data_IF_335054367135
#
_entry.id   IF_335054367135
#
_cell.length_a   1.000
_cell.length_b   1.000
_cell.length_c   1.000
_cell.angle_alpha   90.00
_cell.angle_beta   90.00
_cell.angle_gamma   90.00
#
_symmetry.space_group_name_H-M   'P 1'
#
loop_
_entity.id
_entity.type
_entity.pdbx_description
1 polymer ?
#
# COMPACT_ATOMS: atom_id res chain seq x y z
N UNK A 1 28.55 13.28 -25.98
CA UNK A 1 27.77 12.70 -25.23
C UNK A 1 27.82 13.22 -24.28
N UNK A 2 26.96 13.22 -23.01
CA UNK A 2 27.16 13.90 -21.62
C UNK A 2 28.61 13.00 -20.78
N UNK A 3 28.44 11.82 -21.04
CA UNK A 3 29.33 10.44 -20.25
C UNK A 3 30.81 11.02 -21.30
N UNK A 4 30.93 12.07 -22.17
CA UNK A 4 32.26 12.48 -22.63
C UNK A 4 32.70 13.80 -22.21
N UNK A 5 31.95 14.30 -21.43
CA UNK A 5 32.02 15.78 -21.22
C UNK A 5 33.43 15.97 -20.21
N UNK A 6 34.47 17.02 -20.93
CA UNK A 6 35.44 17.53 -19.52
C UNK A 6 35.08 18.58 -18.82
N UNK A 7 33.57 19.03 -18.87
CA UNK A 7 33.35 19.71 -18.17
C UNK A 7 32.27 19.86 -16.85
N UNK A 8 31.33 17.82 -17.36
CA UNK A 8 30.71 18.03 -16.52
C UNK A 8 30.86 16.26 -15.85
N UNK A 9 30.56 15.90 -14.65
CA UNK A 9 30.27 14.56 -14.42
C UNK A 9 29.24 14.23 -13.44
N UNK A 10 28.97 12.71 -14.64
CA UNK A 10 27.66 12.40 -14.06
C UNK A 10 27.85 11.61 -12.84
N UNK A 11 27.22 11.80 -11.59
CA UNK A 11 26.81 11.09 -10.17
C UNK A 11 26.09 10.38 -9.37
N UNK A 12 25.91 9.85 -9.37
CA UNK A 12 24.23 8.48 -7.84
C UNK A 12 24.41 9.93 -6.29
N UNK A 13 23.17 9.77 -6.08
CA UNK A 13 22.56 10.68 -5.04
C UNK A 13 23.76 9.82 -3.83
N UNK A 14 23.76 9.18 -3.46
CA UNK A 14 25.01 8.56 -2.21
C UNK A 14 26.33 8.79 -2.79
N UNK A 15 26.95 8.60 -3.81
CA UNK A 15 28.46 9.48 -4.22
C UNK A 15 28.80 10.64 -4.06
N UNK A 16 27.47 11.79 -4.38
CA UNK A 16 27.44 12.73 -3.90
C UNK A 16 27.61 13.40 -2.45
N UNK A 17 26.38 12.42 -1.57
CA UNK A 17 26.64 12.94 -0.43
C UNK A 17 27.79 12.19 0.47
N UNK A 18 28.39 11.14 0.08
CA UNK A 18 29.99 11.07 0.49
C UNK A 18 30.97 11.95 -0.15
N UNK A 19 30.83 12.27 -0.92
CA UNK A 19 31.54 13.67 -1.65
C UNK A 19 31.56 15.07 -1.18
N UNK A 20 30.13 15.50 -0.84
CA UNK A 20 29.82 17.02 -0.85
C UNK A 20 29.39 16.65 0.50
N UNK A 21 29.76 17.53 1.74
CA UNK A 21 28.98 17.58 3.07
C UNK A 21 28.02 18.74 3.00
N UNK A 22 26.80 18.67 3.43
CA UNK A 22 25.45 19.32 2.89
C UNK A 22 25.98 20.89 4.75
N UNK A 23 26.24 21.87 3.77
CA UNK A 23 26.46 23.40 4.48
C UNK A 23 25.39 24.36 5.06
N UNK A 24 24.14 23.55 4.22
CA UNK A 24 22.93 24.03 4.52
C UNK A 24 21.67 23.13 4.86
N UNK A 25 20.84 23.88 6.06
CA UNK A 25 19.45 23.26 6.33
C UNK A 25 18.49 24.22 6.07
N UNK A 26 17.44 23.22 5.76
CA UNK A 26 15.87 24.12 5.72
C UNK A 26 14.48 23.28 6.26
N UNK A 27 13.71 23.71 6.48
CA UNK A 27 12.67 22.83 6.99
C UNK A 27 11.87 23.06 5.45
N UNK A 28 11.52 21.86 5.57
CA UNK A 28 11.08 21.14 3.67
C UNK A 28 9.41 21.68 4.01
N UNK A 29 8.40 22.77 3.48
CA UNK A 29 6.79 22.93 3.68
C UNK A 29 6.28 21.46 2.56
N UNK A 30 4.57 21.13 3.82
CA UNK A 30 4.45 19.99 2.60
C UNK A 30 4.18 20.53 1.41
N UNK A 31 4.64 19.39 0.39
CA UNK A 31 4.68 19.79 -0.78
C UNK A 31 4.52 18.58 -1.73
N UNK A 32 4.55 18.28 -2.77
CA UNK A 32 4.18 17.37 -3.91
C UNK A 32 5.12 17.74 -5.46
N UNK A 33 5.13 16.72 -6.25
CA UNK A 33 6.22 16.89 -7.23
C UNK A 33 4.83 17.24 -8.15
N UNK A 34 3.53 16.65 -7.66
CA UNK A 34 2.30 16.97 -8.80
C UNK A 34 1.30 17.92 -8.65
N UNK A 35 0.72 18.21 -9.82
CA UNK A 35 -0.71 19.45 -9.95
C UNK A 35 -0.76 20.19 -8.83
N UNK A 36 -0.24 21.61 -9.31
CA UNK A 36 -0.24 22.60 -7.77
C UNK A 36 0.46 22.18 -6.81
N UNK A 37 1.56 21.47 -6.89
CA UNK A 37 2.91 21.47 -5.83
C UNK A 37 2.10 20.79 -4.48
N UNK A 38 0.68 20.34 -4.62
CA UNK A 38 0.37 20.31 -3.19
C UNK A 38 -0.18 18.63 -3.23
N UNK A 39 -1.57 18.31 -2.31
CA UNK A 39 -2.40 17.14 -2.24
C UNK A 39 -3.36 16.73 -3.24
N UNK A 40 -3.53 18.10 -4.05
CA UNK A 40 -4.59 17.51 -5.00
C UNK A 40 -5.07 17.23 -5.95
N UNK A 41 -4.26 16.18 -6.75
CA UNK A 41 -4.31 14.89 -7.42
C UNK A 41 -4.55 13.58 -6.80
N UNK A 42 -4.16 13.53 -5.54
CA UNK A 42 -4.61 12.30 -4.55
C UNK A 42 -6.04 12.67 -3.78
N UNK A 43 -6.15 14.01 -3.21
CA UNK A 43 -7.09 14.15 -2.26
C UNK A 43 -8.27 15.24 -2.58
N UNK A 44 -9.18 14.92 -3.12
CA UNK A 44 -10.23 16.24 -4.52
C UNK A 44 -11.72 15.39 -3.91
N UNK A 45 -12.76 16.06 -4.49
CA UNK A 45 -13.81 15.65 -4.73
C UNK A 45 -14.36 14.45 -5.24
N UNK A 46 -13.95 14.03 -6.38
CA UNK A 46 -13.71 12.37 -6.86
C UNK A 46 -13.09 11.52 -6.18
N UNK A 47 -12.27 11.95 -4.95
CA UNK A 47 -11.13 10.64 -4.59
C UNK A 47 -11.70 10.63 -2.67
N UNK A 48 -12.25 10.89 -2.35
CA UNK A 48 -12.13 11.64 -0.77
C UNK A 48 -12.86 10.31 0.01
N UNK A 49 -13.91 9.32 -0.98
CA UNK A 49 -14.87 8.30 -0.64
C UNK A 49 -13.16 7.30 -0.27
N UNK A 50 -12.19 7.29 -1.61
CA UNK A 50 -11.14 5.95 -1.44
C UNK A 50 -10.78 6.33 -0.12
N UNK A 51 -9.90 7.07 0.37
CA UNK A 51 -9.37 7.48 1.83
C UNK A 51 -10.46 7.38 2.96
N UNK A 52 -11.74 7.70 2.87
CA UNK A 52 -12.55 6.82 3.85
C UNK A 52 -12.61 5.70 4.38
N UNK A 53 -11.90 4.94 2.96
CA UNK A 53 -11.91 3.05 2.93
C UNK A 53 -10.26 3.09 2.94
N UNK A 54 -9.41 3.56 2.90
CA UNK A 54 -8.19 3.31 3.21
C UNK A 54 -8.29 3.39 4.76
N UNK A 55 -8.37 4.28 5.54
CA UNK A 55 -8.77 4.94 6.78
C UNK A 55 -9.46 3.47 7.75
N UNK A 56 -10.33 2.87 6.78
CA UNK A 56 -11.57 2.35 7.76
C UNK A 56 -10.40 0.70 7.58
N UNK A 57 -9.53 0.19 6.80
CA UNK A 57 -9.03 -1.20 6.70
C UNK A 57 -7.56 -0.54 7.96
N UNK A 58 -7.24 0.44 7.95
CA UNK A 58 -5.91 0.90 8.66
C UNK A 58 -6.28 0.48 9.85
N UNK A 59 -7.48 1.22 10.69
CA UNK A 59 -7.72 0.76 11.99
C UNK A 59 -8.21 -0.13 12.37
N UNK A 60 -8.56 -1.46 11.23
CA UNK A 60 -8.96 -2.24 11.64
C UNK A 60 -8.00 -3.37 11.94
N UNK A 61 -7.32 -3.21 10.57
CA UNK A 61 -5.90 -4.07 10.31
C UNK A 61 -4.93 -3.89 11.79
N UNK A 62 -5.15 -2.09 12.19
CA UNK A 62 -3.80 -2.10 13.30
C UNK A 62 -4.41 -2.61 14.85
N UNK A 63 -5.99 -2.57 14.47
CA UNK A 63 -6.92 -3.05 15.69
C UNK A 63 -6.37 -4.74 15.79
N UNK A 64 -7.04 -5.33 14.92
CA UNK A 64 -7.05 -6.76 14.62
C UNK A 64 -5.49 -7.52 15.25
N UNK A 65 -4.32 -7.23 14.62
CA UNK A 65 -3.07 -7.53 14.84
C UNK A 65 -2.74 -7.14 16.35
N UNK A 66 -3.47 -6.10 16.77
CA UNK A 66 -2.31 -5.86 18.39
C UNK A 66 -3.12 -6.37 19.18
N UNK A 67 -4.81 -7.16 18.78
CA UNK A 67 -5.13 -7.80 19.59
C UNK A 67 -4.76 -9.60 19.36
N UNK A 68 -4.01 -9.70 18.68
CA UNK A 68 -3.02 -10.78 18.28
C UNK A 68 -1.81 -10.80 18.60
N UNK A 69 -1.18 -10.36 19.13
CA UNK A 69 0.29 -9.91 19.52
C UNK A 69 0.40 -11.59 19.97
N UNK A 70 0.33 -11.73 21.04
CA UNK A 70 0.52 -12.82 22.01
C UNK A 70 -0.24 -14.39 21.83
N UNK A 71 -1.32 -14.37 20.84
CA UNK A 71 -2.06 -15.22 20.22
C UNK A 71 -0.89 -16.21 19.59
N UNK A 72 -1.11 -17.43 19.61
CA UNK A 72 -1.02 -18.46 19.00
C UNK A 72 -2.07 -18.72 18.04
N UNK A 73 -1.81 -18.33 16.30
CA UNK A 73 -2.75 -18.20 15.02
C UNK A 73 -2.22 -19.50 14.73
N UNK A 74 -3.33 -19.89 14.25
CA UNK A 74 -3.59 -21.39 13.45
C UNK A 74 -2.91 -21.23 12.19
N UNK A 75 -2.04 -21.67 11.25
CA UNK A 75 -1.41 -21.86 10.09
C UNK A 75 -2.02 -21.17 8.94
N UNK A 76 -4.11 -21.42 8.68
CA UNK A 76 -4.47 -21.02 8.07
C UNK A 76 -5.03 -19.36 8.25
N UNK A 77 -4.98 -19.08 9.41
CA UNK A 77 -5.30 -17.53 9.45
C UNK A 77 -4.26 -16.97 9.16
N UNK A 78 -2.96 -17.53 9.91
CA UNK A 78 -1.60 -16.70 9.00
C UNK A 78 -1.50 -16.48 7.47
N UNK A 79 -2.01 -17.24 6.96
CA UNK A 79 -1.76 -17.13 5.52
C UNK A 79 -3.39 -16.29 5.25
N UNK A 80 -4.13 -16.04 5.58
CA UNK A 80 -4.97 -15.59 5.49
C UNK A 80 -4.83 -13.68 5.93
N UNK A 81 -4.17 -13.78 7.04
CA UNK A 81 -3.88 -12.55 7.43
C UNK A 81 -2.71 -11.76 6.47
N UNK A 82 -1.77 -12.89 6.10
CA UNK A 82 -0.61 -12.46 4.96
C UNK A 82 -1.36 -11.76 3.76
N UNK A 83 -2.33 -12.57 3.23
CA UNK A 83 -2.80 -12.03 1.94
C UNK A 83 -3.89 -10.76 2.00
N UNK A 84 -4.34 -10.61 3.60
CA UNK A 84 -5.23 -9.37 3.71
C UNK A 84 -3.84 -8.51 3.99
N UNK A 85 -3.04 -8.72 4.22
CA UNK A 85 -2.03 -7.89 4.46
C UNK A 85 -1.51 -6.98 3.20
N UNK A 86 -1.43 -7.86 2.00
CA UNK A 86 -1.19 -7.73 0.15
C UNK A 86 -2.42 -6.59 -0.05
N UNK A 87 -3.91 -7.06 0.04
CA UNK A 87 -4.50 -6.22 -0.37
C UNK A 87 -4.50 -4.93 0.25
N UNK A 88 -4.60 -4.80 1.83
CA UNK A 88 -3.97 -3.68 1.98
C UNK A 88 -3.36 -2.56 1.89
N UNK A 89 -2.24 -2.86 1.11
CA UNK A 89 -0.81 -2.37 0.69
C UNK A 89 -0.98 -1.90 -0.91
N UNK A 90 -1.85 -3.54 -1.63
CA UNK A 90 -2.33 -2.78 -3.06
C UNK A 90 -3.42 -1.71 -3.39
N UNK A 91 -4.47 -2.06 -2.10
CA UNK A 91 -5.41 -0.86 -1.93
C UNK A 91 -5.12 0.68 -1.76
N UNK A 92 -3.89 0.42 -0.99
CA UNK A 92 -3.18 1.72 -0.70
C UNK A 92 -2.08 2.41 -1.54
N UNK A 93 -2.06 2.08 -2.55
CA UNK A 93 -1.41 2.43 -3.93
C UNK A 93 -1.86 3.94 -3.95
N UNK A 94 -0.91 5.20 -4.21
CA UNK A 94 -1.51 6.52 -4.77
C UNK A 94 -1.84 6.47 -6.17
N UNK A 95 -1.57 5.09 -6.89
CA UNK A 95 -2.06 5.07 -8.33
C UNK A 95 -3.58 5.24 -8.69
N UNK A 96 -4.52 4.67 -7.78
CA UNK A 96 -5.55 4.72 -7.68
C UNK A 96 -6.42 6.06 -8.03
N UNK A 97 -6.21 6.87 -7.26
CA UNK A 97 -6.56 8.06 -7.03
C UNK A 97 -5.62 9.02 -7.99
N UNK A 98 -4.97 8.72 -8.38
CA UNK A 98 -4.02 9.65 -9.63
C UNK A 98 -4.96 9.59 -11.06
N UNK A 99 -4.79 7.96 -11.21
CA UNK A 99 -5.54 7.68 -12.62
C UNK A 99 -7.01 7.74 -12.55
N UNK A 100 -7.68 8.16 -11.41
CA UNK A 100 -9.35 8.95 -11.43
C UNK A 100 -9.08 10.36 -11.51
N UNK A 101 -8.48 10.73 -10.86
CA UNK A 101 -8.17 12.34 -11.31
C UNK A 101 -7.66 13.47 -12.21
N UNK A 102 -6.62 12.27 -13.01
CA UNK A 102 -6.09 12.41 -14.21
C UNK A 102 -7.05 12.13 -15.56
N UNK A 103 -8.05 11.25 -15.45
CA UNK A 103 -8.79 10.93 -16.19
C UNK A 103 -8.24 10.10 -17.15
N UNK A 104 -6.76 9.35 -16.95
CA UNK A 104 -6.25 8.57 -17.69
C UNK A 104 -6.66 6.95 -17.75
N UNK A 105 -7.14 6.71 -16.46
CA UNK A 105 -8.34 5.76 -16.58
C UNK A 105 -8.83 5.50 -15.42
N UNK A 106 -9.68 6.17 -15.38
CA UNK A 106 -11.01 6.39 -14.09
C UNK A 106 -11.80 5.18 -13.54
N UNK A 107 -12.23 4.59 -14.60
CA UNK A 107 -12.92 3.25 -14.14
C UNK A 107 -12.06 2.17 -14.08
N UNK A 108 -11.05 1.91 -14.30
CA UNK A 108 -9.90 0.70 -13.96
C UNK A 108 -9.34 1.12 -12.55
N UNK A 109 -9.14 2.43 -12.24
CA UNK A 109 -8.66 3.11 -10.50
C UNK A 109 -9.82 2.41 -9.93
N UNK A 110 -11.18 3.32 -10.40
CA UNK A 110 -11.97 2.62 -9.25
C UNK A 110 -11.83 1.03 -9.29
N UNK A 111 -12.41 0.64 -10.05
CA UNK A 111 -12.21 -0.68 -10.51
C UNK A 111 -11.91 -1.70 -9.22
N UNK A 112 -9.95 -1.55 -9.22
CA UNK A 112 -8.65 -1.71 -8.69
C UNK A 112 -8.82 -1.28 -7.23
N UNK A 113 -9.28 -0.23 -7.38
CA UNK A 113 -9.02 0.27 -5.55
C UNK A 113 -10.85 -1.10 -4.81
N UNK A 114 -11.95 -0.65 -5.44
CA UNK A 114 -12.93 -1.44 -4.80
C UNK A 114 -12.87 -3.12 -4.34
N UNK A 115 -12.08 -3.51 -5.91
CA UNK A 115 -11.61 -4.98 -6.05
C UNK A 115 -10.81 -5.50 -4.38
N UNK A 116 -9.68 -4.33 -4.39
CA UNK A 116 -8.82 -5.07 -3.23
C UNK A 116 -9.37 -4.43 -1.84
N UNK A 117 -10.25 -3.76 -1.85
CA UNK A 117 -11.04 -3.65 -0.95
C UNK A 117 -12.58 -4.73 -0.34
N UNK A 118 -12.56 -4.87 -1.60
CA UNK A 118 -13.87 -6.11 -1.19
C UNK A 118 -13.06 -7.36 -0.62
N UNK A 119 -11.99 -7.83 -1.67
CA UNK A 119 -10.85 -8.55 -0.68
C UNK A 119 -10.44 -9.00 0.67
N UNK A 120 -10.41 -7.66 0.63
CA UNK A 120 -9.43 -7.28 2.35
C UNK A 120 -10.97 -8.01 3.03
N UNK A 121 -12.27 -7.33 2.81
CA UNK A 121 -13.43 -7.14 3.54
C UNK A 121 -13.67 -9.10 3.83
N UNK A 122 -13.35 -9.54 2.61
CA UNK A 122 -13.95 -11.26 2.28
C UNK A 122 -12.80 -12.13 3.48
N UNK A 123 -11.53 -11.74 3.22
CA UNK A 123 -10.73 -12.29 3.76
C UNK A 123 -10.92 -11.84 5.62
N UNK A 124 -11.12 -10.63 5.68
CA UNK A 124 -11.31 -9.71 7.01
C UNK A 124 -12.79 -10.80 7.52
N UNK A 125 -13.42 -11.27 6.94
CA UNK A 125 -14.61 -12.17 7.50
C UNK A 125 -14.00 -13.43 7.51
N UNK A 126 -13.43 -14.39 6.72
CA UNK A 126 -13.11 -15.72 7.44
C UNK A 126 -12.24 -15.77 8.12
N UNK A 127 -11.38 -14.69 8.72
CA UNK A 127 -11.06 -14.56 10.33
C UNK A 127 -11.76 -14.92 11.70
N UNK A 128 -13.12 -14.57 11.29
CA UNK A 128 -14.06 -14.39 12.59
C UNK A 128 -14.67 -15.78 12.21
N UNK A 129 -14.27 -16.62 11.27
CA UNK A 129 -14.80 -18.34 11.87
C UNK A 129 -13.57 -19.34 12.31
N UNK A 130 -14.10 -20.09 12.88
CA UNK A 130 -13.33 -21.21 13.18
C UNK A 130 -12.44 -22.08 12.81
N UNK A 131 -12.93 -22.06 11.73
CA UNK A 131 -12.54 -22.95 10.36
C UNK A 131 -12.60 -22.43 8.99
N UNK A 132 -11.61 -22.08 7.97
CA UNK A 132 -11.99 -21.87 6.63
C UNK A 132 -12.55 -23.12 5.92
N UNK A 133 -13.33 -22.38 5.09
CA UNK A 133 -14.34 -22.87 4.75
C UNK A 133 -13.54 -23.98 2.92
N UNK A 134 -14.21 -24.66 2.19
CA UNK A 134 -13.96 -24.95 1.07
C UNK A 134 -13.91 -24.08 0.03
N UNK A 135 -14.46 -23.03 0.07
CA UNK A 135 -14.82 -21.84 -0.84
C UNK A 135 -14.33 -20.98 -0.60
N UNK A 136 -13.54 -20.82 0.97
CA UNK A 136 -12.74 -19.44 1.37
C UNK A 136 -11.70 -19.86 1.23
N UNK A 137 -10.98 -21.33 0.75
CA UNK A 137 -9.70 -21.78 0.75
C UNK A 137 -9.62 -21.81 -0.77
N UNK A 138 -10.44 -21.74 -1.87
CA UNK A 138 -10.30 -21.51 -3.65
C UNK A 138 -10.26 -20.52 -2.96
N UNK A 139 -11.26 -19.17 -2.90
CA UNK A 139 -10.74 -17.43 -2.84
C UNK A 139 -9.19 -17.34 -2.25
N UNK A 140 -8.73 -17.50 -1.19
CA UNK A 140 -7.83 -17.30 -0.84
C UNK A 140 -6.33 -17.81 -1.81
N UNK A 141 -6.72 -18.83 -2.26
CA UNK A 141 -5.93 -19.73 -3.23
C UNK A 141 -5.84 -18.70 -4.76
N UNK A 142 -7.01 -18.54 -5.02
CA UNK A 142 -6.49 -17.35 -5.99
C UNK A 142 -6.33 -16.14 -6.01
N UNK A 143 -6.55 -15.78 -4.72
CA UNK A 143 -6.29 -14.03 -4.25
C UNK A 143 -4.43 -14.56 -4.35
N UNK A 144 -3.72 -15.44 -3.37
CA UNK A 144 -2.13 -15.69 -3.49
C UNK A 144 -1.40 -15.61 -5.30
N UNK A 145 -2.12 -16.14 -5.63
CA UNK A 145 -2.19 -16.55 -6.84
C UNK A 145 -1.93 -15.25 -8.15
N UNK A 146 -3.05 -14.47 -7.90
CA UNK A 146 -3.44 -13.13 -8.56
C UNK A 146 -2.42 -12.02 -8.03
N UNK A 147 -2.70 -11.82 -6.70
CA UNK A 147 -2.04 -10.74 -6.08
C UNK A 147 -1.13 -11.43 -5.04
N UNK A 148 0.36 -11.46 -5.26
CA UNK A 148 1.23 -12.41 -5.16
C UNK A 148 2.26 -11.52 -4.85
N UNK A 149 2.66 -10.21 -4.52
CA UNK A 149 3.83 -9.52 -4.19
C UNK A 149 3.76 -9.53 -3.03
N UNK A 150 5.17 -9.46 -2.72
CA UNK A 150 5.78 -9.65 -0.97
C UNK A 150 5.43 -10.73 -0.04
N UNK A 151 6.16 -11.88 -1.22
CA UNK A 151 5.78 -13.28 -0.59
C UNK A 151 6.56 -13.67 0.89
N UNK A 152 7.13 -13.02 1.44
CA UNK A 152 7.52 -12.53 2.74
C UNK A 152 7.23 -11.70 3.78
N UNK A 153 6.08 -11.31 3.21
CA UNK A 153 4.73 -10.26 4.04
C UNK A 153 4.75 -11.24 5.02
N UNK A 154 4.90 -10.74 6.41
CA UNK A 154 4.39 -11.05 7.34
C UNK A 154 3.50 -9.82 8.23
N UNK A 155 2.46 -10.71 8.40
CA UNK A 155 1.48 -9.29 8.66
C UNK A 155 1.49 -8.83 10.13
N UNK A 156 2.62 -9.30 10.89
CA UNK A 156 3.10 -8.91 12.46
C UNK A 156 3.50 -7.26 11.48
N UNK A 157 3.94 -6.86 10.93
CA UNK A 157 4.86 -5.56 10.60
C UNK A 157 3.62 -4.58 10.80
N UNK A 158 2.20 -4.75 10.42
CA UNK A 158 1.39 -4.26 10.48
C UNK A 158 0.57 -4.07 12.36
N UNK A 159 1.59 -4.23 13.70
CA UNK A 159 1.35 -3.94 14.76
C UNK A 159 1.75 -2.32 14.96
N UNK A 160 0.47 -1.89 15.27
CA UNK A 160 0.78 -0.70 16.29
C UNK A 160 1.91 -0.63 17.45
N UNK A 161 2.94 0.67 16.62
CA UNK A 161 4.30 0.62 17.21
C UNK A 161 3.75 1.52 19.01
#
# INVERSE_FOLDING_TARGET
>A
LLNESKKVESINASLALEKFEPEERIDLPESSWGRGGKHEVWLNDETYQLWEKIYEIEEFTEELISNMKDQKVPLWKEKVLNQMGREKLLLESSDWPFLITTGQAKEYGYNRFYEHYNNFKDLSNYLKEDKLSLEGYKTLKKLEDKDSLFLFLNYRIFERR
#
